data_IF_756204745186
#
_entry.id   IF_756204745186
#
_cell.length_a   1.000
_cell.length_b   1.000
_cell.length_c   1.000
_cell.angle_alpha   90.00
_cell.angle_beta   90.00
_cell.angle_gamma   90.00
#
_symmetry.space_group_name_H-M   'P 1'
#
loop_
_entity.id
_entity.type
_entity.pdbx_description
1 polymer ?
#
# COMPACT_ATOMS: atom_id res chain seq x y z
N UNK A 1 -9.09 -3.48 53.93
CA UNK A 1 -7.49 -3.42 53.26
C UNK A 1 -7.40 -4.42 52.00
N UNK A 2 -8.34 -5.03 51.49
CA UNK A 2 -7.87 -5.38 50.11
C UNK A 2 -8.37 -5.25 48.68
N UNK A 3 -9.15 -4.35 48.74
CA UNK A 3 -9.86 -3.51 47.57
C UNK A 3 -9.11 -2.17 46.86
N UNK A 4 -8.12 -1.48 48.31
CA UNK A 4 -7.01 -0.84 47.64
C UNK A 4 -5.90 -1.55 46.72
N UNK A 5 -5.59 -2.73 47.13
CA UNK A 5 -4.32 -3.34 46.12
C UNK A 5 -4.89 -3.88 45.26
N UNK A 6 -5.99 -4.38 44.81
CA UNK A 6 -6.21 -4.65 42.99
C UNK A 6 -6.65 -3.55 42.38
N UNK A 7 -6.83 -2.36 43.04
CA UNK A 7 -6.65 -1.05 41.85
C UNK A 7 -5.65 -0.88 41.35
N UNK A 8 -4.56 -1.25 42.32
CA UNK A 8 -3.54 -0.80 41.76
C UNK A 8 -3.07 -1.99 40.65
N UNK A 9 -3.47 -2.93 41.17
CA UNK A 9 -2.80 -3.85 39.92
C UNK A 9 -3.39 -3.97 38.83
N UNK A 10 -4.80 -3.60 38.74
CA UNK A 10 -5.48 -3.06 37.43
C UNK A 10 -5.04 -2.33 36.58
N UNK A 11 -4.63 -0.59 37.32
CA UNK A 11 -3.99 -0.10 37.02
C UNK A 11 -2.24 -0.25 36.16
N UNK A 12 -1.91 -1.18 36.75
CA UNK A 12 -0.47 -1.94 36.16
C UNK A 12 -0.77 -2.43 34.87
N UNK A 13 -2.01 -3.38 34.69
CA UNK A 13 -1.92 -3.99 33.65
C UNK A 13 -2.50 -3.08 32.61
N UNK A 14 -3.51 -2.04 33.21
CA UNK A 14 -3.73 -1.23 31.93
C UNK A 14 -2.96 -0.41 31.29
N UNK A 15 -1.95 -0.48 32.19
CA UNK A 15 -0.64 0.44 31.47
C UNK A 15 0.26 -0.55 30.47
N UNK A 16 0.19 -1.46 30.53
CA UNK A 16 1.18 -2.86 30.28
C UNK A 16 0.22 -3.07 28.67
N UNK A 17 -0.68 -3.42 28.98
CA UNK A 17 -1.64 -3.45 27.58
C UNK A 17 -1.16 -2.33 26.26
N UNK A 18 -1.35 -1.12 27.23
CA UNK A 18 -1.39 -0.23 26.12
C UNK A 18 0.19 -0.09 25.12
N UNK A 19 0.59 -0.34 26.25
CA UNK A 19 2.33 -0.36 25.32
C UNK A 19 2.76 -1.11 24.69
N UNK A 20 2.04 -2.30 24.29
CA UNK A 20 2.38 -3.12 23.29
C UNK A 20 1.67 -3.32 22.21
N UNK A 21 1.27 -1.84 21.55
CA UNK A 21 0.34 -1.36 20.55
C UNK A 21 1.33 -1.02 19.94
N UNK A 22 1.71 -2.40 18.89
CA UNK A 22 2.55 -2.59 17.76
C UNK A 22 1.78 -1.75 16.81
N UNK A 23 1.87 -0.55 16.52
CA UNK A 23 1.54 -0.15 14.89
C UNK A 23 2.22 -0.42 14.01
N UNK A 24 1.40 -1.17 12.81
CA UNK A 24 2.15 -1.19 11.24
C UNK A 24 3.14 -0.81 10.60
N UNK A 25 4.09 -0.72 10.90
CA UNK A 25 5.12 0.44 10.45
C UNK A 25 5.04 0.50 8.66
N UNK A 26 5.17 1.82 8.07
CA UNK A 26 5.69 1.48 6.54
C UNK A 26 6.79 0.75 6.63
N UNK A 27 7.19 0.44 5.19
CA UNK A 27 8.39 -0.13 4.58
C UNK A 27 9.02 0.30 3.86
N UNK A 28 10.28 0.49 3.34
CA UNK A 28 11.21 0.95 2.42
C UNK A 28 10.65 -0.17 1.28
N UNK A 29 11.18 0.43 0.08
CA UNK A 29 11.63 0.00 -1.51
C UNK A 29 12.21 -0.80 -1.46
N UNK A 30 12.71 -1.95 -1.87
CA UNK A 30 13.66 -2.34 -2.96
C UNK A 30 14.02 -2.77 -4.02
N UNK A 31 12.67 -1.95 -4.92
CA UNK A 31 12.56 -1.28 -6.58
C UNK A 31 13.24 0.28 -6.78
N UNK A 32 13.78 0.17 -7.39
CA UNK A 32 13.89 1.70 -8.11
C UNK A 32 12.83 1.88 -8.58
N UNK A 33 12.28 3.20 -8.94
CA UNK A 33 11.47 3.90 -9.55
C UNK A 33 11.92 4.62 -10.54
N UNK A 34 10.79 4.32 -11.65
CA UNK A 34 11.23 5.20 -13.09
C UNK A 34 10.63 6.18 -12.91
N UNK A 35 11.20 7.85 -12.40
CA UNK A 35 10.38 8.70 -12.80
C UNK A 35 10.42 9.17 -14.34
N UNK A 36 9.04 9.61 -14.95
CA UNK A 36 8.69 10.30 -16.16
C UNK A 36 8.05 11.49 -16.26
N UNK A 37 8.62 12.53 -17.07
CA UNK A 37 8.41 14.24 -16.93
C UNK A 37 7.04 14.23 -17.05
N UNK A 38 5.92 13.20 -18.13
CA UNK A 38 4.65 13.11 -18.76
C UNK A 38 4.23 11.79 -18.39
N UNK A 39 3.59 11.58 -17.40
CA UNK A 39 2.63 10.23 -17.45
C UNK A 39 1.81 9.78 -18.20
N UNK A 40 1.65 8.92 -18.96
CA UNK A 40 0.26 9.03 -19.92
C UNK A 40 0.43 7.21 -20.65
N UNK A 41 -0.59 6.61 -21.29
CA UNK A 41 -0.69 5.49 -21.58
C UNK A 41 0.28 4.60 -22.28
N UNK A 42 0.92 5.50 -23.21
CA UNK A 42 2.03 5.35 -24.49
C UNK A 42 3.15 5.41 -24.04
N UNK A 43 2.99 5.51 -22.86
CA UNK A 43 4.50 5.54 -21.91
C UNK A 43 4.60 4.25 -20.99
N UNK A 44 3.88 3.27 -21.37
CA UNK A 44 3.40 2.51 -20.34
C UNK A 44 3.57 0.80 -20.94
N UNK A 45 3.71 0.15 -20.52
CA UNK A 45 3.73 -1.25 -21.26
C UNK A 45 5.31 -2.15 -20.74
N UNK A 46 5.32 -3.42 -21.78
CA UNK A 46 6.92 -3.74 -21.75
C UNK A 46 7.16 -4.21 -20.64
N UNK A 47 6.31 -3.91 -19.66
CA UNK A 47 7.17 -4.38 -18.08
C UNK A 47 7.36 -2.90 -17.57
N UNK A 48 7.08 -2.02 -18.10
CA UNK A 48 6.96 -0.22 -17.16
C UNK A 48 5.75 0.05 -16.77
N UNK A 49 5.31 -0.59 -15.90
CA UNK A 49 4.14 -0.29 -14.92
C UNK A 49 4.05 0.89 -13.67
N UNK A 50 2.58 1.24 -13.82
CA UNK A 50 2.02 2.05 -13.26
C UNK A 50 1.44 1.30 -12.07
N UNK A 51 1.62 1.54 -10.68
CA UNK A 51 0.68 1.18 -9.90
C UNK A 51 0.74 2.23 -8.88
N UNK A 52 -0.82 2.45 -8.48
CA UNK A 52 -1.43 3.53 -7.67
C UNK A 52 -1.77 3.22 -6.64
N UNK A 53 -2.42 3.60 -5.67
CA UNK A 53 -3.49 3.29 -4.69
C UNK A 53 -4.66 4.23 -4.84
N UNK A 54 -5.97 3.41 -5.36
CA UNK A 54 -6.81 3.69 -5.54
C UNK A 54 -8.22 4.09 -4.79
N UNK A 55 -7.42 3.90 -3.68
CA UNK A 55 -8.27 4.35 -2.31
C UNK A 55 -9.47 6.33 -2.28
N UNK A 56 -10.40 5.55 -2.19
CA UNK A 56 -11.85 6.63 -2.36
C UNK A 56 -11.47 8.22 -1.62
N UNK A 57 -12.32 9.29 -1.85
CA UNK A 57 -11.91 10.23 -1.62
C UNK A 57 -12.85 10.26 0.37
N UNK A 58 -13.07 9.16 1.13
CA UNK A 58 -13.65 9.02 2.27
C UNK A 58 -12.22 8.55 3.06
N UNK A 59 -11.25 7.49 2.71
CA UNK A 59 -10.01 7.42 2.68
C UNK A 59 -8.95 8.28 2.24
N UNK A 60 -8.91 9.06 1.59
CA UNK A 60 -8.32 10.01 1.58
C UNK A 60 -8.09 11.29 2.21
N UNK A 61 -9.72 11.83 2.88
CA UNK A 61 -9.48 12.76 4.09
C UNK A 61 -8.57 12.66 5.10
N UNK A 62 -9.10 11.36 6.07
CA UNK A 62 -8.41 11.25 6.97
C UNK A 62 -7.09 10.60 7.15
N UNK A 63 -6.15 10.71 6.04
CA UNK A 63 -4.68 9.93 5.85
C UNK A 63 -4.77 8.51 5.92
N UNK A 64 -5.95 8.00 6.26
CA UNK A 64 -5.83 6.30 6.03
C UNK A 64 -6.29 5.59 4.48
N UNK A 65 -6.41 4.27 4.82
CA UNK A 65 -5.41 3.89 3.33
C UNK A 65 -4.29 3.59 2.94
N UNK A 66 -3.47 3.79 4.20
CA UNK A 66 -2.04 3.09 3.67
C UNK A 66 -1.37 2.05 3.27
N UNK A 67 -1.07 1.08 2.08
CA UNK A 67 -1.36 0.70 1.88
C UNK A 67 0.53 -0.40 1.92
N UNK A 68 1.23 -0.64 2.10
CA UNK A 68 2.72 -2.15 2.44
C UNK A 68 2.24 -2.53 1.21
N UNK A 69 3.08 -2.69 -0.01
CA UNK A 69 3.35 -3.67 -1.10
C UNK A 69 4.38 -4.70 -1.18
N UNK A 70 4.42 -5.97 -1.80
CA UNK A 70 5.63 -6.71 -1.44
C UNK A 70 5.16 -7.18 -3.31
N UNK A 71 5.92 -7.59 -4.08
CA UNK A 71 5.94 -7.99 -5.27
C UNK A 71 7.28 -9.09 -5.26
N UNK A 72 6.44 -10.46 -5.69
CA UNK A 72 7.68 -11.56 -5.25
C UNK A 72 8.38 -11.54 -4.46
N UNK A 73 7.66 -11.62 -2.85
CA UNK A 73 8.34 -11.39 -1.72
C UNK A 73 9.72 -9.98 -1.59
N UNK A 74 9.75 -9.17 -2.95
CA UNK A 74 10.66 -8.14 -2.29
C UNK A 74 9.72 -6.58 -2.08
N UNK A 75 9.72 -5.94 -1.61
CA UNK A 75 9.26 -4.89 -0.73
C UNK A 75 8.65 -3.94 -1.86
N UNK A 76 8.02 -3.74 -2.22
CA UNK A 76 7.37 -2.14 -3.35
C UNK A 76 7.67 -0.94 -2.67
N UNK A 77 7.62 -1.42 -1.41
CA UNK A 77 7.36 0.03 -0.26
C UNK A 77 5.66 0.23 0.34
N UNK A 78 5.46 1.73 0.81
CA UNK A 78 4.40 1.80 1.24
C UNK A 78 3.82 2.33 0.16
N UNK A 79 2.52 2.67 -0.12
CA UNK A 79 1.90 3.74 -1.12
C UNK A 79 0.57 4.53 -0.56
N UNK A 80 0.35 6.06 -0.52
CA UNK A 80 -0.45 6.48 0.68
C UNK A 80 -1.63 6.59 -0.60
N UNK A 81 -2.63 6.84 -0.48
CA UNK A 81 -4.05 7.38 -0.72
C UNK A 81 -3.60 8.64 -1.72
N UNK A 82 -3.90 8.52 -2.95
CA UNK A 82 -3.73 9.06 -4.32
C UNK A 82 -2.32 9.21 -4.68
N UNK A 83 -1.13 8.12 -4.36
CA UNK A 83 0.26 8.06 -4.71
C UNK A 83 0.30 6.93 -5.61
N UNK A 84 1.19 6.87 -6.77
CA UNK A 84 1.19 6.71 -7.60
C UNK A 84 3.32 6.13 -7.63
N UNK A 85 3.41 5.27 -8.21
CA UNK A 85 5.01 5.14 -8.95
C UNK A 85 4.78 4.21 -9.79
N UNK A 86 6.25 4.47 -10.63
CA UNK A 86 6.13 3.33 -12.10
C UNK A 86 7.33 2.35 -11.46
N UNK A 87 7.29 1.22 -11.74
CA UNK A 87 8.85 -0.06 -11.45
C UNK A 87 8.54 -0.96 -13.36
N UNK A 88 9.63 -1.18 -13.69
CA UNK A 88 10.33 -2.02 -14.17
C UNK A 88 9.65 -3.56 -13.61
N UNK A 89 8.42 -4.73 -13.91
CA UNK A 89 8.42 -5.13 -13.53
C UNK A 89 8.71 -6.46 -14.94
N UNK A 90 9.10 -7.42 -14.32
CA UNK A 90 9.71 -8.80 -15.64
C UNK A 90 8.06 -9.21 -16.52
N UNK A 91 8.39 -9.32 -17.56
CA UNK A 91 6.95 -10.00 -17.96
C UNK A 91 6.96 -11.58 -17.42
N UNK A 92 5.40 -12.04 -16.80
CA UNK A 92 4.80 -13.05 -16.34
C UNK A 92 4.23 -13.02 -15.46
N UNK A 93 4.21 -14.31 -14.44
CA UNK A 93 2.94 -14.03 -13.51
C UNK A 93 3.31 -13.53 -11.92
N UNK A 94 3.50 -12.30 -11.07
CA UNK A 94 3.68 -11.74 -9.99
C UNK A 94 2.98 -12.06 -8.80
N UNK A 95 3.33 -12.38 -7.82
CA UNK A 95 2.74 -12.40 -6.13
C UNK A 95 3.08 -10.86 -5.85
N UNK A 96 1.27 -10.17 -5.67
CA UNK A 96 1.43 -8.83 -5.23
C UNK A 96 0.56 -9.04 -4.01
N UNK A 97 1.48 -8.99 -2.47
CA UNK A 97 0.53 -8.97 -1.41
C UNK A 97 0.67 -8.03 -0.98
N UNK A 98 -0.45 -7.59 -0.34
CA UNK A 98 -1.12 -6.11 0.11
C UNK A 98 -1.38 -6.30 1.52
N UNK A 99 -0.56 -5.15 2.57
CA UNK A 99 -1.41 -5.05 3.75
C UNK A 99 -1.95 -3.43 3.61
N UNK A 100 -2.88 -3.30 4.50
CA UNK A 100 -3.76 -2.12 4.74
C UNK A 100 -2.98 -1.80 6.17
N UNK A 101 -2.12 -0.83 6.20
CA UNK A 101 -1.73 -0.37 7.67
C UNK A 101 -2.71 0.08 8.45
N UNK A 102 -4.14 0.71 7.97
CA UNK A 102 -4.59 1.43 9.38
C UNK A 102 -5.59 0.69 9.67
N UNK A 103 -5.54 -0.87 9.44
CA UNK A 103 -6.76 -2.30 9.66
C UNK A 103 -5.52 -3.32 10.45
N UNK A 104 -5.81 -3.99 11.64
CA UNK A 104 -5.24 -4.84 11.79
C UNK A 104 -6.28 -5.82 10.82
N UNK A 105 -4.47 -6.77 10.15
CA UNK A 105 -4.67 -8.45 10.00
C UNK A 105 -5.78 -7.88 8.17
N UNK A 106 -5.56 -7.01 7.92
CA UNK A 106 -6.35 -6.75 6.87
C UNK A 106 -5.12 -7.03 5.33
N UNK A 107 -4.98 -8.57 4.73
CA UNK A 107 -3.82 -8.51 3.92
C UNK A 107 -4.47 -8.88 2.98
N UNK A 108 -3.88 -9.22 2.03
CA UNK A 108 -4.53 -10.31 0.57
C UNK A 108 -3.36 -10.59 -0.70
N UNK A 109 -3.41 -11.21 -1.07
CA UNK A 109 -2.52 -11.70 -2.19
C UNK A 109 -3.29 -11.73 -3.45
N UNK A 110 -2.77 -11.50 -4.52
CA UNK A 110 -3.01 -11.38 -5.60
C UNK A 110 -2.01 -11.88 -6.56
N UNK A 111 -2.46 -12.95 -7.93
CA UNK A 111 -1.43 -12.97 -9.25
C UNK A 111 -1.73 -12.45 -9.40
N UNK A 112 -0.93 -11.41 -10.33
CA UNK A 112 -0.98 -10.48 -11.44
C UNK A 112 0.30 -11.37 -12.93
N UNK A 113 -0.51 -11.08 -13.95
CA UNK A 113 0.50 -11.64 -15.12
C UNK A 113 0.78 -9.90 -16.02
N UNK A 114 1.81 -9.59 -15.62
CA UNK A 114 2.25 -8.63 -16.27
C UNK A 114 2.90 -9.33 -17.89
N UNK A 115 2.09 -8.60 -18.74
CA UNK A 115 2.78 -8.77 -20.50
C UNK A 115 3.21 -7.65 -21.13
N UNK A 116 2.94 -7.59 -22.22
CA UNK A 116 3.38 -6.33 -23.21
C UNK A 116 2.64 -4.82 -23.09
N UNK A 117 1.20 -5.71 -22.84
CA UNK A 117 -0.16 -4.70 -22.45
C UNK A 117 -0.31 -3.98 -21.04
N UNK A 118 -0.08 -4.83 -20.05
CA UNK A 118 -0.22 -4.18 -18.82
C UNK A 118 0.45 -3.05 -18.45
N UNK A 119 -0.36 -2.12 -18.37
CA UNK A 119 0.50 -0.57 -18.16
C UNK A 119 0.29 0.10 -16.69
N UNK A 120 -1.18 -0.10 -16.46
CA UNK A 120 -1.55 0.37 -14.98
C UNK A 120 -2.06 -1.07 -14.37
N UNK A 121 -1.82 -0.61 -12.35
CA UNK A 121 -2.75 -1.81 -12.06
C UNK A 121 -2.87 -0.57 -10.93
N UNK A 122 -4.18 -0.81 -10.38
CA UNK A 122 -5.09 -0.03 -9.10
C UNK A 122 -5.15 -1.46 -7.85
N UNK A 123 -4.66 -0.96 -7.18
CA UNK A 123 -4.59 -1.54 -5.67
C UNK A 123 -5.19 -0.51 -4.59
N UNK A 124 -6.71 -1.34 -3.85
CA UNK A 124 -7.28 -0.31 -2.75
C UNK A 124 -8.04 -1.69 -1.62
N UNK A 125 -7.72 -0.68 -0.86
CA UNK A 125 -8.30 -1.30 0.31
C UNK A 125 -10.18 -1.38 -0.31
N UNK A 126 -10.47 -2.29 0.43
CA UNK A 126 -12.32 -3.05 0.23
C UNK A 126 -12.35 -2.71 2.13
N UNK A 127 -14.01 -2.94 2.03
CA UNK A 127 -14.78 -2.97 3.19
C UNK A 127 -13.78 -4.39 4.43
N UNK A 128 -13.79 -4.94 3.59
CA UNK A 128 -13.14 -6.41 4.51
C UNK A 128 -11.59 -7.36 3.89
N UNK A 129 -11.06 -6.73 2.94
CA UNK A 129 -10.14 -7.31 2.18
C UNK A 129 -9.44 -6.07 1.01
N UNK A 130 -7.89 -6.35 0.36
CA UNK A 130 -7.44 -5.31 -0.50
C UNK A 130 -7.41 -5.91 -1.84
N UNK A 131 -7.85 -5.12 -2.64
CA UNK A 131 -8.56 -5.73 -4.86
C UNK A 131 -6.64 -5.36 -5.09
N UNK A 132 -6.47 -6.19 -6.13
CA UNK A 132 -5.72 -5.26 -7.14
C UNK A 132 -6.55 -6.12 -8.34
N UNK A 133 -6.00 -4.58 -9.46
CA UNK A 133 -6.45 -4.98 -10.59
C UNK A 133 -5.69 -4.52 -12.11
N UNK A 134 -5.87 -5.01 -12.77
CA UNK A 134 -5.10 -4.25 -14.01
C UNK A 134 -6.36 -3.65 -15.06
N UNK A 135 -6.16 -2.29 -15.14
CA UNK A 135 -6.71 -1.40 -15.43
C UNK A 135 -6.28 -0.86 -16.93
N UNK A 136 -5.06 -0.57 -16.87
CA UNK A 136 -4.67 -0.26 -18.28
C UNK A 136 -5.26 1.21 -18.50
N UNK A 137 -5.74 1.49 -17.59
CA UNK A 137 -6.09 3.18 -17.49
C UNK A 137 -5.72 3.90 -16.83
N UNK A 138 -5.19 5.53 -16.92
CA UNK A 138 -5.18 5.90 -15.66
C UNK A 138 -5.89 6.34 -14.54
N UNK A 139 -5.97 6.69 -13.44
CA UNK A 139 -7.01 6.82 -12.92
C UNK A 139 -8.10 8.18 -13.01
N UNK A 140 -9.09 8.23 -12.73
CA UNK A 140 -9.80 10.00 -12.84
C UNK A 140 -9.35 10.84 -12.12
N UNK A 141 -8.72 12.16 -12.91
CA UNK A 141 -8.55 13.08 -11.48
C UNK A 141 -7.24 12.43 -11.41
N UNK A 142 -6.30 12.02 -12.22
CA UNK A 142 -4.50 11.63 -12.44
C UNK A 142 -4.06 12.59 -11.39
N UNK A 143 -4.18 14.06 -12.47
CA UNK A 143 -3.69 15.33 -11.88
C UNK A 143 -3.42 15.73 -10.63
N UNK A 144 -4.51 15.17 -9.34
CA UNK A 144 -4.41 15.00 -8.08
C UNK A 144 -4.03 13.91 -7.70
N UNK A 145 -3.25 12.84 -8.15
CA UNK A 145 -1.96 12.06 -8.08
C UNK A 145 -0.90 12.44 -7.55
N UNK A 146 0.00 12.01 -7.04
CA UNK A 146 0.96 12.42 -6.55
C UNK A 146 1.94 11.30 -6.83
N UNK A 147 3.42 11.39 -7.56
CA UNK A 147 4.31 10.62 -7.57
C UNK A 147 4.97 9.91 -6.21
N UNK A 148 5.26 9.35 -5.78
CA UNK A 148 5.65 8.39 -4.68
C UNK A 148 7.35 9.13 -4.31
N UNK A 149 7.40 9.72 -3.73
CA UNK A 149 8.69 10.01 -3.19
C UNK A 149 9.36 8.84 -2.43
N UNK A 150 10.66 8.37 -2.28
CA UNK A 150 11.32 7.25 -1.81
C UNK A 150 11.81 8.32 -0.39
N UNK A 151 11.38 7.37 0.86
CA UNK A 151 12.18 7.99 1.49
C UNK A 151 13.00 7.07 2.05
N UNK A 152 14.70 7.19 1.67
CA UNK A 152 15.65 6.61 1.94
C UNK A 152 15.70 6.78 3.59
N UNK A 153 16.20 5.32 3.62
CA UNK A 153 16.98 4.82 5.31
C UNK A 153 17.92 5.59 5.92
#
# INVERSE_FOLDING_TARGET
MKILKFTKGIFLVSTILMLSSCALKSIPSDYSTVKLDIVNTESLGNGKVLIYNGAGILHSADNTARLNVWVDAKSLGQIKAREYLIVDLNKGNHEFKILHIDMVNMRSTHEININENTKVIRLEPTITSNKATVTNILPDNFDKYRYRIEHNK
#
